data_IF_498041148913
#
_entry.id   IF_498041148913
#
_cell.length_a   1.000
_cell.length_b   1.000
_cell.length_c   1.000
_cell.angle_alpha   90.00
_cell.angle_beta   90.00
_cell.angle_gamma   90.00
#
_symmetry.space_group_name_H-M   'P 1'
#
loop_
_entity.id
_entity.type
_entity.pdbx_description
1 polymer ?
#
# COMPACT_ATOMS: atom_id res chain seq x y z
N UNK A 1 -5.33 13.52 16.22
CA UNK A 1 -5.97 12.59 15.02
C UNK A 1 -7.78 12.96 15.37
N UNK A 2 -8.44 13.03 14.38
CA UNK A 2 -9.97 13.39 13.98
C UNK A 2 -10.11 11.92 13.86
N UNK A 3 -11.07 11.13 14.33
CA UNK A 3 -10.88 9.53 14.49
C UNK A 3 -12.64 9.97 12.89
N UNK A 4 -12.42 9.11 11.72
CA UNK A 4 -13.04 9.16 11.05
C UNK A 4 -14.77 8.87 11.15
N UNK A 5 -15.53 10.25 11.04
CA UNK A 5 -17.26 10.33 11.40
C UNK A 5 -17.50 9.71 10.48
N UNK A 6 -18.88 8.79 10.28
CA UNK A 6 -19.72 7.67 9.08
C UNK A 6 -19.93 8.81 8.22
N UNK A 7 -19.53 10.06 8.04
CA UNK A 7 -19.30 10.55 6.41
C UNK A 7 -17.99 10.41 5.57
N UNK A 8 -17.10 9.85 5.72
CA UNK A 8 -16.12 9.12 5.02
C UNK A 8 -17.02 8.15 4.26
N UNK A 9 -17.42 7.26 4.38
CA UNK A 9 -18.10 5.89 3.68
C UNK A 9 -18.96 6.71 2.25
N UNK A 10 -19.55 8.00 2.56
CA UNK A 10 -20.38 8.80 1.26
C UNK A 10 -19.34 8.82 0.37
N UNK A 11 -18.04 8.66 0.16
CA UNK A 11 -17.41 9.06 -1.25
C UNK A 11 -17.46 7.70 -2.03
N UNK A 12 -17.25 6.98 -1.54
CA UNK A 12 -17.10 5.29 -2.43
C UNK A 12 -17.89 4.80 -2.95
N UNK A 13 -19.88 5.24 -2.28
CA UNK A 13 -20.67 4.45 -2.78
C UNK A 13 -21.37 5.71 -4.27
N UNK A 14 -20.87 6.49 -4.38
CA UNK A 14 -21.38 7.39 -5.20
C UNK A 14 -20.95 7.31 -6.84
N UNK A 15 -20.19 6.33 -7.41
CA UNK A 15 -20.47 5.91 -8.53
C UNK A 15 -20.80 4.59 -8.69
N UNK A 16 -22.05 4.63 -9.50
CA UNK A 16 -22.55 3.25 -10.22
C UNK A 16 -24.01 2.85 -9.32
N UNK A 17 -24.31 3.28 -8.08
CA UNK A 17 -25.86 3.26 -7.43
C UNK A 17 -26.68 3.75 -7.56
N UNK A 18 -28.30 3.83 -7.92
CA UNK A 18 -29.46 4.35 -7.92
C UNK A 18 -28.97 4.94 -6.52
N UNK A 19 -29.39 6.70 -6.02
CA UNK A 19 -29.53 7.41 -4.89
C UNK A 19 -30.04 6.98 -3.93
N UNK A 20 -31.08 6.02 -3.95
CA UNK A 20 -32.36 5.80 -3.16
C UNK A 20 -31.89 4.34 -2.36
N UNK A 21 -30.96 3.73 -3.36
CA UNK A 21 -30.25 2.77 -2.70
C UNK A 21 -29.35 2.91 -1.87
N UNK A 22 -28.00 4.05 -2.45
CA UNK A 22 -27.20 4.43 -1.24
C UNK A 22 -27.46 4.97 -0.70
N UNK A 23 -28.53 5.88 -0.34
CA UNK A 23 -29.16 6.35 1.27
C UNK A 23 -29.33 4.79 1.96
N UNK A 24 -30.45 4.21 1.35
CA UNK A 24 -31.09 3.25 2.25
C UNK A 24 -29.60 2.32 2.86
N UNK A 25 -28.50 2.22 1.97
CA UNK A 25 -27.40 0.66 2.34
C UNK A 25 -26.84 1.95 3.50
N UNK A 26 -26.29 3.24 3.52
CA UNK A 26 -25.94 4.12 4.14
C UNK A 26 -26.76 4.18 5.55
N UNK A 27 -27.97 4.32 5.30
CA UNK A 27 -28.47 4.14 6.92
C UNK A 27 -28.45 2.86 7.78
N UNK A 28 -28.65 1.78 6.88
CA UNK A 28 -28.51 0.43 7.33
C UNK A 28 -27.11 0.28 7.63
N UNK A 29 -26.14 0.64 7.35
CA UNK A 29 -24.74 0.62 7.59
C UNK A 29 -24.37 1.67 8.83
N UNK A 30 -24.61 2.56 9.00
CA UNK A 30 -24.73 3.50 10.14
C UNK A 30 -25.66 2.60 11.08
N UNK A 31 -26.70 2.16 11.29
CA UNK A 31 -27.93 1.38 12.69
C UNK A 31 -26.74 0.10 12.59
N UNK A 32 -26.29 -0.56 11.95
CA UNK A 32 -25.24 -1.45 12.24
C UNK A 32 -23.93 -0.53 13.12
N UNK A 33 -23.48 -0.04 12.53
CA UNK A 33 -22.41 0.75 13.57
C UNK A 33 -22.71 1.04 14.67
N UNK A 34 -24.35 1.47 15.19
CA UNK A 34 -24.75 1.87 16.18
C UNK A 34 -25.08 1.24 16.77
N UNK A 35 -25.28 -0.10 16.64
CA UNK A 35 -25.88 -1.45 17.56
C UNK A 35 -24.34 -2.38 17.81
N UNK A 36 -23.64 -1.99 16.93
CA UNK A 36 -22.27 -2.59 17.06
C UNK A 36 -21.41 -2.03 18.46
N UNK A 37 -21.68 -0.32 18.23
CA UNK A 37 -20.85 0.81 19.07
C UNK A 37 -21.78 0.31 20.78
N UNK A 38 -22.80 0.09 20.32
CA UNK A 38 -23.59 -0.23 21.95
C UNK A 38 -23.04 -1.00 22.86
N UNK A 39 -23.15 -2.51 22.04
CA UNK A 39 -22.51 -3.61 22.77
C UNK A 39 -21.53 -3.94 23.08
N UNK A 40 -19.86 -3.00 22.50
CA UNK A 40 -18.75 -3.07 23.29
C UNK A 40 -18.66 -2.26 23.95
N UNK A 41 -17.97 -1.59 25.10
CA UNK A 41 -17.18 -0.72 25.37
C UNK A 41 -15.88 -0.76 24.95
N UNK A 42 -15.17 -1.65 24.39
CA UNK A 42 -13.60 -1.36 23.62
C UNK A 42 -13.82 -1.65 22.50
N UNK A 43 -14.74 -1.92 21.43
CA UNK A 43 -14.74 -2.46 20.28
C UNK A 43 -14.20 -1.16 19.56
N UNK A 44 -12.96 -1.35 18.92
CA UNK A 44 -12.47 -0.28 17.94
C UNK A 44 -12.93 -1.35 16.47
N UNK A 45 -13.69 0.29 15.59
CA UNK A 45 -14.05 -0.17 14.66
C UNK A 45 -13.40 0.65 13.29
N UNK A 46 -12.81 0.05 12.00
CA UNK A 46 -11.42 0.39 11.40
C UNK A 46 -12.66 0.59 9.99
N UNK A 47 -13.18 2.22 9.67
CA UNK A 47 -13.88 2.16 8.33
C UNK A 47 -12.72 2.96 7.13
N UNK A 48 -11.83 2.27 6.11
CA UNK A 48 -11.38 2.94 5.16
C UNK A 48 -11.29 1.89 4.22
N UNK A 49 -10.81 2.29 2.89
CA UNK A 49 -10.01 1.43 2.02
C UNK A 49 -11.18 0.15 1.29
N UNK A 50 -12.79 0.82 1.22
CA UNK A 50 -13.60 -0.22 1.35
C UNK A 50 -13.99 -1.64 1.81
N UNK A 51 -12.72 -1.12 3.30
CA UNK A 51 -12.96 -1.97 4.35
C UNK A 51 -13.73 -1.61 5.32
N UNK A 52 -14.28 -2.83 6.00
CA UNK A 52 -14.78 -2.47 7.38
C UNK A 52 -14.16 -3.54 8.11
N UNK A 53 -14.10 -3.25 9.59
CA UNK A 53 -13.10 -3.89 10.61
C UNK A 53 -13.40 -3.78 12.11
N UNK A 54 -13.90 -5.54 12.29
CA UNK A 54 -14.84 -5.06 13.61
C UNK A 54 -13.91 -5.73 15.00
N UNK A 55 -13.78 -5.80 15.95
CA UNK A 55 -13.02 -6.28 16.83
C UNK A 55 -11.91 -6.56 17.00
N UNK A 56 -10.94 -5.50 16.38
CA UNK A 56 -9.61 -6.29 16.05
C UNK A 56 -8.49 -4.72 16.46
N UNK A 57 -7.68 -4.79 16.59
CA UNK A 57 -6.59 -3.94 17.64
C UNK A 57 -6.43 -3.15 16.66
N UNK A 58 -6.25 -1.64 16.86
CA UNK A 58 -5.91 -0.45 16.26
C UNK A 58 -4.55 0.40 16.70
N UNK A 59 -3.83 -0.85 17.37
CA UNK A 59 -3.07 -0.17 18.86
C UNK A 59 -1.80 -0.07 17.17
N UNK A 60 -1.23 0.04 16.06
CA UNK A 60 -0.25 0.09 15.21
C UNK A 60 -1.12 1.91 14.73
N UNK A 61 -1.93 2.50 15.11
CA UNK A 61 -2.45 3.75 14.78
C UNK A 61 -1.45 5.02 16.10
N UNK A 62 -1.48 3.85 17.24
CA UNK A 62 -0.80 4.34 18.38
C UNK A 62 0.81 4.28 18.10
N UNK A 63 1.12 3.60 17.03
CA UNK A 63 2.47 3.09 17.37
C UNK A 63 2.93 4.23 17.07
N UNK A 64 4.41 5.03 17.63
CA UNK A 64 5.40 6.36 16.73
C UNK A 64 6.02 6.10 15.91
N UNK A 65 6.55 5.04 16.19
CA UNK A 65 7.77 4.13 14.96
C UNK A 65 6.64 4.48 13.44
N UNK A 66 5.59 3.82 13.41
CA UNK A 66 4.72 3.69 12.52
C UNK A 66 4.00 5.12 11.78
N UNK A 67 3.87 5.75 12.72
CA UNK A 67 2.84 6.95 12.33
C UNK A 67 3.96 8.11 12.08
N UNK A 68 5.20 7.78 12.40
CA UNK A 68 6.32 8.82 12.18
C UNK A 68 6.52 8.41 10.67
N UNK A 69 7.06 7.00 10.45
CA UNK A 69 7.63 6.77 9.44
C UNK A 69 6.85 6.74 8.05
N UNK A 70 5.30 6.76 7.96
CA UNK A 70 4.21 7.19 7.13
C UNK A 70 4.01 8.56 7.19
N UNK A 71 4.23 9.39 8.00
CA UNK A 71 4.11 10.77 7.64
C UNK A 71 5.30 11.14 7.38
N UNK A 72 6.84 11.01 7.44
CA UNK A 72 8.29 11.21 6.92
C UNK A 72 7.99 10.76 5.06
N UNK A 73 7.58 9.55 5.24
CA UNK A 73 7.41 8.69 3.53
C UNK A 73 6.47 10.09 2.70
N UNK A 74 5.48 10.64 2.85
CA UNK A 74 4.19 11.27 2.76
C UNK A 74 4.97 12.48 2.54
N UNK A 75 5.56 13.08 3.67
CA UNK A 75 6.32 14.55 3.60
C UNK A 75 5.26 15.71 3.12
N UNK A 76 5.69 16.75 2.78
CA UNK A 76 5.00 17.95 2.20
C UNK A 76 3.73 17.89 0.97
N UNK A 77 3.10 16.87 0.74
CA UNK A 77 2.37 16.43 0.11
C UNK A 77 1.01 17.56 0.26
N UNK A 78 0.32 18.21 -0.76
CA UNK A 78 -1.29 18.53 -0.78
C UNK A 78 -2.20 17.60 0.63
N UNK A 79 -2.97 18.72 1.34
CA UNK A 79 -4.20 17.89 2.44
C UNK A 79 -4.54 16.70 1.52
N UNK A 80 -5.68 16.72 0.21
CA UNK A 80 -6.01 15.80 -0.19
C UNK A 80 -5.55 14.84 -0.34
N UNK A 81 -3.96 14.60 -1.03
CA UNK A 81 -3.31 13.42 -0.86
C UNK A 81 -2.95 12.75 0.29
N UNK A 82 -2.47 13.68 1.44
CA UNK A 82 -2.66 13.20 2.91
C UNK A 82 -3.17 12.33 2.86
N UNK A 83 -4.65 12.81 3.06
CA UNK A 83 -5.82 12.25 3.24
C UNK A 83 -6.84 10.78 2.57
N UNK A 84 -5.78 11.10 1.56
CA UNK A 84 -5.89 9.50 0.68
C UNK A 84 -4.86 8.40 1.10
N UNK A 85 -4.09 9.20 1.06
CA UNK A 85 -2.54 7.76 1.99
C UNK A 85 -3.58 7.87 3.51
N UNK A 86 -3.71 8.25 4.20
CA UNK A 86 -4.72 7.91 5.61
C UNK A 86 -5.85 7.10 5.23
N UNK A 87 -6.60 7.23 4.14
CA UNK A 87 -7.68 6.16 4.00
C UNK A 87 -6.73 4.58 3.58
N UNK A 88 -5.99 4.60 3.20
CA UNK A 88 -5.23 3.22 2.89
C UNK A 88 -4.24 2.82 4.32
N UNK A 89 -4.42 3.57 5.29
CA UNK A 89 -3.31 3.34 6.37
C UNK A 89 -3.22 1.66 7.09
N UNK A 90 -4.37 1.35 6.76
CA UNK A 90 -4.24 -0.61 7.25
C UNK A 90 -3.35 -0.95 6.10
N UNK A 91 -3.34 -1.17 4.61
CA UNK A 91 -2.20 -1.66 3.76
C UNK A 91 -1.37 -0.99 4.39
N UNK A 92 -0.79 -0.04 4.59
CA UNK A 92 0.45 0.37 5.12
C UNK A 92 1.44 -0.49 6.05
N UNK A 93 -0.17 -0.72 7.09
CA UNK A 93 0.60 -1.56 8.61
C UNK A 93 0.64 -3.20 7.91
N UNK A 94 0.11 -3.74 7.27
CA UNK A 94 -0.17 -4.96 6.37
C UNK A 94 1.39 -5.40 5.65
N UNK A 95 1.65 -4.30 5.22
CA UNK A 95 2.81 -4.45 4.57
C UNK A 95 4.10 -4.00 5.48
N UNK A 96 3.57 -3.29 6.50
CA UNK A 96 5.50 -3.23 7.36
C UNK A 96 5.64 -4.34 8.31
N UNK A 97 4.27 -5.11 8.45
CA UNK A 97 4.27 -6.70 8.78
C UNK A 97 4.83 -7.59 8.32
N UNK A 98 4.51 -7.73 7.14
CA UNK A 98 5.21 -8.36 6.05
C UNK A 98 6.72 -8.37 6.30
N UNK A 99 6.33 -6.88 6.12
CA UNK A 99 8.07 -6.69 5.92
C UNK A 99 8.98 -7.11 6.82
N UNK A 100 8.55 -7.09 8.04
CA UNK A 100 9.19 -6.75 9.38
C UNK A 100 9.47 -8.88 9.43
N UNK A 101 7.99 -9.61 9.36
CA UNK A 101 8.55 -10.96 9.35
C UNK A 101 9.64 -11.37 8.04
N UNK A 102 9.16 -10.76 7.32
CA UNK A 102 10.16 -11.15 5.98
C UNK A 102 11.66 -11.28 5.87
N UNK A 103 12.26 -9.51 6.82
CA UNK A 103 13.85 -9.10 6.78
C UNK A 103 14.88 -9.91 7.61
N UNK A 104 14.58 -11.07 8.30
CA UNK A 104 14.93 -12.19 8.42
C UNK A 104 15.22 -13.38 7.82
N UNK A 105 14.71 -13.29 6.87
CA UNK A 105 14.75 -14.91 5.53
C UNK A 105 15.83 -14.36 4.70
N UNK A 106 16.44 -15.47 4.31
CA UNK A 106 17.48 -15.66 3.29
C UNK A 106 17.10 -14.57 1.60
N UNK A 107 16.70 -13.85 1.59
CA UNK A 107 16.34 -13.04 0.45
C UNK A 107 15.93 -11.19 0.25
N UNK A 108 15.27 -10.92 -1.21
CA UNK A 108 15.78 -9.70 -1.07
C UNK A 108 14.00 -9.54 -1.00
N UNK A 109 13.86 -7.76 -0.84
CA UNK A 109 12.41 -7.46 -1.14
C UNK A 109 12.03 -6.97 -2.72
N UNK A 110 10.49 -7.13 -2.71
CA UNK A 110 10.38 -6.38 -4.06
C UNK A 110 8.95 -5.75 -4.15
N UNK A 111 8.62 -4.83 -4.53
CA UNK A 111 7.36 -4.26 -5.15
C UNK A 111 7.09 -3.92 -6.46
N UNK A 112 6.09 -3.92 -7.00
CA UNK A 112 5.74 -4.49 -8.49
C UNK A 112 4.51 -3.88 -8.61
N UNK A 113 4.88 -2.18 -9.20
CA UNK A 113 3.72 -1.22 -9.29
C UNK A 113 4.08 -0.23 -7.91
N UNK A 114 5.26 0.38 -7.67
CA UNK A 114 5.16 1.11 -6.83
C UNK A 114 4.55 2.21 -6.99
N UNK A 115 4.09 2.51 -8.07
CA UNK A 115 3.62 3.80 -8.26
C UNK A 115 4.30 5.26 -7.89
N UNK A 116 3.89 6.12 -6.89
CA UNK A 116 4.51 6.69 -6.53
C UNK A 116 5.83 6.75 -5.36
N UNK A 117 5.95 5.16 -5.31
CA UNK A 117 7.05 4.77 -4.10
C UNK A 117 6.76 4.90 -3.03
N UNK A 118 5.91 5.60 -2.18
CA UNK A 118 6.23 6.05 -0.91
C UNK A 118 5.07 4.71 0.00
N UNK A 119 4.98 3.53 -0.56
CA UNK A 119 4.28 2.46 -0.43
C UNK A 119 5.76 1.39 0.49
N UNK A 120 6.79 1.71 -0.28
CA UNK A 120 8.08 1.03 -0.38
C UNK A 120 8.80 1.59 0.48
N UNK A 121 8.97 3.29 0.34
CA UNK A 121 9.28 3.89 1.40
C UNK A 121 9.36 3.78 2.66
N UNK A 122 7.39 3.22 3.00
CA UNK A 122 7.45 3.07 4.22
C UNK A 122 7.77 1.71 4.87
N UNK A 123 7.89 0.90 3.34
CA UNK A 123 8.36 -0.66 4.40
C UNK A 123 10.17 -0.50 4.36
N UNK A 124 10.70 0.32 3.37
CA UNK A 124 12.04 0.34 3.34
C UNK A 124 12.28 0.88 4.91
N UNK A 125 12.03 2.04 5.53
CA UNK A 125 12.14 2.59 6.93
C UNK A 125 11.87 2.25 7.76
N UNK A 126 10.68 1.62 7.53
CA UNK A 126 9.82 0.82 8.72
C UNK A 126 10.75 -0.40 9.25
N UNK A 127 11.31 -1.38 8.29
CA UNK A 127 11.63 -2.55 8.36
C UNK A 127 13.58 -2.19 8.58
N UNK A 128 13.74 -0.84 8.23
CA UNK A 128 15.48 -0.91 8.77
C UNK A 128 16.19 -1.37 7.48
N UNK A 129 15.55 -1.95 6.62
CA UNK A 129 16.01 -2.80 5.61
C UNK A 129 17.54 -2.45 4.78
N UNK A 130 17.83 -1.39 4.78
CA UNK A 130 19.94 -1.07 5.34
C UNK A 130 20.27 -1.27 6.30
N UNK A 131 19.76 -1.70 7.21
CA UNK A 131 20.51 -2.41 8.52
C UNK A 131 20.37 -3.78 8.49
N UNK A 132 19.60 -4.59 8.03
CA UNK A 132 19.42 -5.58 7.50
C UNK A 132 20.04 -6.16 6.40
N UNK A 133 20.80 -5.74 5.96
CA UNK A 133 21.72 -5.65 4.65
C UNK A 133 20.41 -6.49 3.54
N UNK A 134 19.26 -5.59 3.33
CA UNK A 134 18.73 -6.00 2.71
C UNK A 134 18.21 -5.24 1.59
N UNK A 135 18.44 -6.03 0.03
CA UNK A 135 17.95 -4.51 -0.99
C UNK A 135 16.46 -4.87 -1.62
N UNK A 136 16.05 -3.97 -1.47
CA UNK A 136 14.83 -3.36 -2.10
C UNK A 136 14.47 -3.06 -3.88
N UNK A 137 14.14 -3.56 -4.25
CA UNK A 137 14.00 -4.15 -5.90
C UNK A 137 12.57 -3.48 -6.22
N UNK A 138 12.08 -2.07 -6.74
CA UNK A 138 11.14 -1.72 -6.92
C UNK A 138 10.82 -1.02 -8.20
N UNK A 139 9.71 -2.02 -9.13
CA UNK A 139 9.26 -1.79 -10.38
C UNK A 139 8.12 -1.10 -10.88
N UNK A 140 8.24 -0.06 -12.05
CA UNK A 140 6.92 0.11 -12.24
C UNK A 140 7.25 1.08 -13.74
N UNK A 141 6.15 0.47 -14.50
CA UNK A 141 6.43 1.80 -15.81
C UNK A 141 6.85 3.17 -15.84
N UNK A 142 5.83 3.54 -14.84
CA UNK A 142 5.30 5.14 -14.53
C UNK A 142 4.83 5.60 -15.79
N UNK A 143 3.95 5.16 -15.88
CA UNK A 143 3.58 5.70 -17.77
C UNK A 143 2.35 5.27 -17.23
N UNK A 144 1.20 6.28 -17.85
CA UNK A 144 0.05 5.42 -18.06
C UNK A 144 -0.39 4.81 -19.06
N UNK A 145 -1.10 3.49 -19.01
CA UNK A 145 -1.11 2.76 -19.94
C UNK A 145 -2.55 3.03 -20.57
N UNK A 146 -1.46 2.92 -22.20
CA UNK A 146 -2.81 3.15 -23.17
C UNK A 146 -4.43 2.70 -22.93
N UNK A 147 -5.08 3.52 -23.13
CA UNK A 147 -6.84 3.10 -23.06
C UNK A 147 -7.28 3.26 -21.30
N UNK A 148 -6.53 3.41 -20.84
CA UNK A 148 -6.78 3.69 -18.92
C UNK A 148 -6.88 5.37 -18.76
N UNK A 149 -7.82 5.22 -17.58
CA UNK A 149 -7.67 6.72 -17.01
C UNK A 149 -6.03 6.52 -16.14
N UNK A 150 -5.83 8.03 -16.15
CA UNK A 150 -4.52 8.18 -15.54
C UNK A 150 -4.52 8.28 -13.80
N UNK A 151 -3.83 7.32 -13.09
CA UNK A 151 -3.65 7.83 -11.50
C UNK A 151 -3.13 9.22 -11.44
N UNK A 152 -3.70 9.86 -10.49
CA UNK A 152 -3.18 10.83 -10.39
C UNK A 152 -1.86 11.85 -10.65
N UNK A 153 -1.18 10.65 -10.50
CA UNK A 153 0.47 11.06 -9.89
C UNK A 153 1.47 10.60 -11.54
N UNK A 154 0.83 10.16 -12.22
CA UNK A 154 0.93 9.48 -13.64
C UNK A 154 1.34 10.30 -14.61
N UNK A 155 2.67 10.31 -14.81
CA UNK A 155 3.35 11.46 -15.34
C UNK A 155 4.83 11.46 -16.38
N UNK A 156 5.12 11.72 -16.90
CA UNK A 156 6.50 11.54 -17.35
C UNK A 156 7.81 11.80 -16.53
N UNK A 157 7.28 12.74 -15.62
CA UNK A 157 8.28 13.06 -14.16
C UNK A 157 8.68 12.10 -13.10
N UNK A 158 7.28 11.41 -13.00
CA UNK A 158 6.98 10.73 -11.52
C UNK A 158 7.58 9.79 -11.27
N UNK A 159 9.08 9.01 -12.51
CA UNK A 159 9.89 8.06 -12.14
C UNK A 159 11.37 8.83 -11.70
N UNK A 160 11.64 10.02 -12.17
CA UNK A 160 12.68 10.74 -11.32
C UNK A 160 11.88 11.04 -9.68
N UNK A 161 10.86 11.34 -9.67
CA UNK A 161 10.29 11.86 -8.14
C UNK A 161 10.51 10.84 -7.45
N UNK A 162 10.16 9.06 -8.00
CA UNK A 162 10.59 8.07 -6.93
C UNK A 162 12.13 7.76 -6.51
N UNK A 163 12.99 8.39 -7.67
CA UNK A 163 14.45 8.43 -7.83
C UNK A 163 14.83 9.24 -7.01
N UNK A 164 14.21 10.43 -6.59
CA UNK A 164 14.67 11.34 -5.84
C UNK A 164 14.00 11.15 -4.10
N UNK A 165 12.79 10.17 -4.41
CA UNK A 165 12.33 9.63 -3.14
C UNK A 165 13.74 9.21 -2.35
N UNK A 166 13.92 8.14 -2.86
CA UNK A 166 15.23 6.97 -2.57
C UNK A 166 16.50 7.28 -2.95
N UNK A 167 17.17 8.91 -3.10
CA UNK A 167 18.38 9.21 -3.24
C UNK A 167 19.26 8.48 -1.92
N UNK A 168 18.92 8.35 -1.29
CA UNK A 168 19.87 8.87 0.24
C UNK A 168 19.73 6.94 0.34
N UNK A 169 18.92 6.23 -0.24
CA UNK A 169 18.80 5.25 0.38
C UNK A 169 19.71 3.73 -1.04
N UNK A 170 20.92 3.09 -0.45
CA UNK A 170 21.75 2.79 -1.21
C UNK A 170 21.18 1.63 -1.55
N UNK A 171 20.87 0.73 -0.76
CA UNK A 171 19.59 -0.64 -0.69
C UNK A 171 18.41 -0.36 -1.85
N UNK A 172 18.19 0.67 -2.30
CA UNK A 172 16.80 0.45 -2.89
C UNK A 172 17.58 1.22 -4.53
N UNK A 173 16.80 -0.52 -5.63
CA UNK A 173 17.20 0.09 -6.69
C UNK A 173 15.61 0.03 -7.55
N UNK A 174 15.46 1.59 -8.19
CA UNK A 174 14.14 1.80 -8.93
C UNK A 174 14.54 1.41 -10.11
N UNK A 175 13.38 0.45 -11.25
CA UNK A 175 13.27 -0.57 -12.00
C UNK A 175 12.61 0.38 -12.98
N UNK A 176 12.73 1.18 -13.72
CA UNK A 176 11.59 1.87 -14.94
C UNK A 176 11.22 0.69 -16.27
N UNK A 177 10.24 0.09 -15.94
CA UNK A 177 10.20 -0.84 -17.52
C UNK A 177 8.68 -1.48 -17.02
N UNK A 178 8.05 -2.23 -18.39
CA UNK A 178 7.38 -2.73 -18.40
C UNK A 178 7.40 -4.15 -17.51
N UNK A 179 6.53 -4.89 -16.61
CA UNK A 179 6.19 -5.91 -16.13
C UNK A 179 5.50 -7.25 -17.59
N UNK A 180 6.35 -8.62 -17.03
CA UNK A 180 6.99 -9.05 -16.63
C UNK A 180 8.78 -9.08 -17.05
N UNK A 181 8.82 -8.09 -18.66
CA UNK A 181 10.37 -8.14 -19.11
C UNK A 181 11.17 -7.82 -18.54
N UNK A 182 10.69 -6.41 -17.64
CA UNK A 182 12.02 -5.75 -16.84
C UNK A 182 12.53 -6.93 -15.82
N UNK A 183 11.95 -7.74 -15.31
CA UNK A 183 12.47 -9.06 -14.61
C UNK A 183 13.50 -9.19 -14.87
N UNK A 184 13.55 -9.61 -15.92
CA UNK A 184 15.01 -10.51 -16.88
C UNK A 184 16.23 -10.24 -16.09
N UNK A 185 16.31 -8.93 -16.20
CA UNK A 185 17.92 -8.52 -16.38
C UNK A 185 17.86 -8.00 -14.35
N UNK A 186 16.98 -7.75 -13.45
CA UNK A 186 16.59 -7.43 -12.70
C UNK A 186 16.27 -8.27 -11.12
N UNK A 187 15.54 -9.09 -11.72
CA UNK A 187 14.52 -9.90 -10.75
C UNK A 187 16.15 -10.30 -9.83
N UNK A 188 16.10 -10.43 -8.22
CA UNK A 188 16.89 -10.67 -7.45
C UNK A 188 16.35 -12.49 -7.49
N UNK A 189 17.67 -13.29 -7.27
CA UNK A 189 17.58 -14.79 -7.53
C UNK A 189 16.61 -15.43 -6.42
N UNK A 190 16.33 -14.84 -4.88
CA UNK A 190 15.44 -15.08 -3.71
C UNK A 190 15.12 -14.10 -3.68
N UNK A 191 13.88 -14.55 -2.74
CA UNK A 191 12.82 -13.07 -2.38
C UNK A 191 12.15 -13.45 -1.19
N UNK A 192 12.21 -12.56 -0.11
CA UNK A 192 11.60 -12.91 0.68
C UNK A 192 10.64 -11.99 1.08
N UNK A 193 10.54 -11.14 0.22
CA UNK A 193 9.24 -10.04 0.50
C UNK A 193 8.90 -9.55 -0.48
N UNK A 194 7.66 -9.72 -1.54
CA UNK A 194 7.17 -9.78 -2.42
C UNK A 194 5.68 -8.72 -2.94
N UNK A 195 5.25 -7.68 -3.09
CA UNK A 195 4.13 -6.62 -3.10
C UNK A 195 3.73 -6.88 -4.07
N UNK A 196 2.58 -7.14 -4.96
CA UNK A 196 2.03 -7.23 -6.50
C UNK A 196 0.92 -6.27 -6.41
N UNK A 197 1.21 -5.07 -6.91
CA UNK A 197 0.16 -4.24 -7.06
C UNK A 197 0.08 -3.08 -8.72
N UNK A 198 -0.14 -4.42 -9.82
CA UNK A 198 -0.33 -3.79 -10.60
C UNK A 198 -1.54 -2.95 -11.33
N UNK A 199 -2.45 -3.37 -10.77
CA UNK A 199 -3.98 -2.74 -11.40
C UNK A 199 -4.32 -3.53 -12.84
N UNK A 200 -3.51 -4.51 -13.42
CA UNK A 200 -4.02 -5.46 -14.46
C UNK A 200 -3.44 -6.80 -14.12
N UNK A 201 -4.84 -7.78 -14.25
CA UNK A 201 -4.41 -8.77 -13.84
C UNK A 201 -3.97 -9.92 -14.47
N UNK A 202 -3.44 -9.82 -16.04
CA UNK A 202 -2.45 -10.82 -16.67
C UNK A 202 -0.73 -10.21 -15.93
N UNK A 203 -0.70 -8.96 -16.53
CA UNK A 203 0.54 -8.78 -15.42
C UNK A 203 1.24 -8.99 -14.40
N UNK A 204 0.15 -9.27 -13.49
CA UNK A 204 -0.21 -10.00 -12.51
C UNK A 204 0.36 -11.16 -12.25
N UNK A 205 -0.23 -11.66 -13.18
CA UNK A 205 -0.02 -13.26 -12.60
C UNK A 205 1.11 -13.79 -13.33
N UNK A 206 1.41 -13.14 -15.00
CA UNK A 206 3.14 -13.24 -15.41
C UNK A 206 3.99 -13.04 -14.26
N UNK A 207 3.96 -11.34 -13.65
CA UNK A 207 5.06 -11.66 -12.24
C UNK A 207 4.97 -12.77 -11.45
N UNK A 208 3.79 -13.18 -10.60
CA UNK A 208 3.76 -14.39 -9.94
C UNK A 208 4.65 -15.26 -10.54
N UNK A 209 4.04 -15.76 -12.15
CA UNK A 209 4.68 -17.24 -12.41
C UNK A 209 6.20 -16.92 -12.16
N UNK A 210 6.65 -15.83 -12.31
CA UNK A 210 8.41 -15.55 -12.81
C UNK A 210 8.89 -15.20 -11.46
N UNK A 211 8.67 -15.12 -10.48
CA UNK A 211 8.89 -15.26 -9.27
C UNK A 211 8.74 -16.17 -8.67
N UNK A 212 7.75 -16.96 -8.40
CA UNK A 212 6.99 -17.88 -7.66
C UNK A 212 7.97 -19.00 -7.26
N UNK A 213 9.21 -19.57 -8.39
CA UNK A 213 10.39 -19.97 -8.35
C UNK A 213 11.20 -19.98 -6.89
N UNK A 214 11.73 -18.27 -6.30
CA UNK A 214 12.49 -17.41 -6.15
C UNK A 214 12.02 -16.56 -4.92
N UNK A 215 10.90 -17.35 -4.54
CA UNK A 215 10.37 -17.15 -2.96
C UNK A 215 10.89 -18.16 -2.11
N UNK A 216 11.39 -17.29 -1.19
CA UNK A 216 11.93 -18.34 -0.65
C UNK A 216 11.19 -19.15 0.70
N UNK A 217 11.01 -20.25 1.53
CA UNK A 217 10.56 -20.48 2.21
C UNK A 217 10.25 -19.80 3.21
N UNK A 218 8.94 -19.27 3.99
CA UNK A 218 8.74 -18.38 5.15
C UNK A 218 8.24 -16.99 3.78
N UNK A 219 8.89 -16.99 3.10
CA UNK A 219 8.76 -15.38 2.04
C UNK A 219 6.94 -15.13 2.16
N UNK A 220 6.72 -13.51 1.96
CA UNK A 220 5.50 -13.17 2.08
C UNK A 220 5.38 -12.61 0.80
#
# INVERSE_FOLDING_TARGET
MKFFTPSSIFFTLKSGFPQDISNKLIAWLNSLGSIISINTKDSQTFMADEMIVFSRSLDFLREEKFINTVNDAIGEEEDSYKKAQSAIIWRRHILTWAGEHSKHLDGEFCDFGCYDGIGSKIVNDYCELDSFNKKLFIYDNFDTPPDSEPFPKHSPLLSKEVEERFENSKNVKVIKGILPESLKDNCPKKIAFAHIDLNNMPAEIAVLEYIYDRIVTGGI
#
